data_IF_729916751771
#
_entry.id   IF_729916751771
#
_cell.length_a   1.000
_cell.length_b   1.000
_cell.length_c   1.000
_cell.angle_alpha   90.00
_cell.angle_beta   90.00
_cell.angle_gamma   90.00
#
_symmetry.space_group_name_H-M   'P 1'
#
loop_
_entity.id
_entity.type
_entity.pdbx_description
1 polymer ?
#
# COMPACT_ATOMS: atom_id res chain seq x y z
N UNK A 1 33.08 34.95 -8.34
CA UNK A 1 32.28 34.50 -7.33
C UNK A 1 31.26 34.09 -8.10
N UNK A 2 31.08 32.26 -7.40
CA UNK A 2 30.62 31.23 -7.97
C UNK A 2 28.17 31.43 -8.43
N UNK A 3 28.42 31.42 -9.00
CA UNK A 3 26.37 31.40 -8.92
C UNK A 3 25.94 29.54 -8.49
N UNK A 4 25.01 29.42 -7.55
CA UNK A 4 24.52 27.97 -7.40
C UNK A 4 24.34 27.73 -8.06
N UNK A 5 24.37 26.48 -8.38
CA UNK A 5 23.67 25.10 -10.02
C UNK A 5 22.35 24.82 -9.14
N UNK A 6 21.39 24.70 -10.27
CA UNK A 6 20.40 24.16 -10.46
C UNK A 6 20.14 22.93 -9.36
N UNK A 7 21.15 21.94 -9.41
CA UNK A 7 21.00 20.93 -9.04
C UNK A 7 21.07 21.04 -6.99
N UNK A 8 21.63 22.19 -6.79
CA UNK A 8 21.75 22.95 -5.25
C UNK A 8 20.76 23.41 -5.20
N UNK A 9 19.45 24.08 -6.02
CA UNK A 9 18.60 24.67 -5.98
C UNK A 9 17.24 23.81 -5.68
N UNK A 10 17.49 22.74 -6.02
CA UNK A 10 16.26 21.57 -5.88
C UNK A 10 16.18 21.08 -4.85
N UNK A 11 16.77 21.31 -3.96
CA UNK A 11 16.33 20.95 -2.52
C UNK A 11 16.07 22.05 -1.56
N UNK A 12 16.43 23.34 -1.77
CA UNK A 12 16.04 24.48 -0.86
C UNK A 12 14.44 24.80 -0.78
N UNK A 13 13.64 24.30 -1.45
CA UNK A 13 12.29 24.01 -1.46
C UNK A 13 11.68 25.40 -1.83
N UNK A 14 11.80 25.75 -2.96
CA UNK A 14 11.52 26.91 -3.78
C UNK A 14 10.61 27.15 -4.54
N UNK A 15 11.22 27.03 -6.08
CA UNK A 15 10.45 26.68 -6.99
C UNK A 15 10.35 25.50 -7.33
N UNK A 16 11.22 24.25 -7.35
CA UNK A 16 11.13 22.81 -7.34
C UNK A 16 10.46 21.89 -5.72
N UNK A 17 9.35 22.57 -5.62
CA UNK A 17 8.35 21.99 -4.97
C UNK A 17 7.13 21.08 -6.22
N UNK A 18 7.01 19.96 -5.39
CA UNK A 18 5.76 18.92 -6.01
C UNK A 18 4.64 19.59 -5.64
N UNK A 19 3.91 19.96 -7.27
CA UNK A 19 2.52 20.28 -7.37
C UNK A 19 1.15 19.23 -6.76
N UNK A 20 1.10 19.83 -5.41
CA UNK A 20 0.09 18.75 -4.45
C UNK A 20 -1.65 18.73 -4.04
N UNK A 21 -1.85 20.21 -5.15
CA UNK A 21 -3.50 20.47 -4.86
C UNK A 21 -4.31 19.34 -5.15
N UNK A 22 -4.29 19.04 -6.14
CA UNK A 22 -5.50 18.20 -6.72
C UNK A 22 -4.93 16.61 -6.54
N UNK A 23 -3.58 16.19 -5.72
CA UNK A 23 -3.14 14.91 -4.90
C UNK A 23 -4.79 14.31 -4.54
N UNK A 24 -5.19 13.12 -4.46
CA UNK A 24 -6.13 12.64 -3.67
C UNK A 24 -5.83 12.80 -1.98
N UNK A 25 -4.44 12.22 -1.66
CA UNK A 25 -4.42 11.79 -0.56
C UNK A 25 -2.91 10.21 -0.57
N UNK A 26 -2.79 10.57 0.86
CA UNK A 26 -1.68 9.53 1.14
C UNK A 26 -2.10 7.90 0.84
N UNK A 27 -1.35 7.64 -0.24
CA UNK A 27 -1.90 6.10 -0.34
C UNK A 27 -1.11 5.71 0.48
N UNK A 28 -2.07 4.51 1.47
CA UNK A 28 -1.26 3.39 2.85
C UNK A 28 -2.33 2.77 2.67
N UNK A 29 -1.30 1.48 3.34
CA UNK A 29 -2.54 0.56 4.10
C UNK A 29 -3.09 1.10 5.59
N UNK A 30 -4.22 0.15 5.97
CA UNK A 30 -4.55 0.84 7.31
C UNK A 30 -3.52 1.00 8.27
N UNK A 31 -3.75 1.26 9.47
CA UNK A 31 -2.77 1.17 10.75
C UNK A 31 -2.95 -0.20 10.92
N UNK A 32 -1.69 -1.12 11.32
CA UNK A 32 -1.64 -2.34 11.61
C UNK A 32 -2.37 -2.70 13.50
N UNK A 33 -3.67 -2.81 13.21
CA UNK A 33 -4.67 -3.22 14.77
C UNK A 33 -4.81 -4.52 15.17
N UNK A 34 -5.09 -4.25 16.35
CA UNK A 34 -5.35 -6.06 16.70
C UNK A 34 -6.06 -7.44 16.20
N UNK A 35 -7.07 -6.64 15.06
CA UNK A 35 -7.58 -7.19 14.25
C UNK A 35 -7.30 -7.72 12.98
N UNK A 36 -5.97 -6.84 12.63
CA UNK A 36 -4.91 -7.65 11.01
C UNK A 36 -3.97 -8.03 12.04
N UNK A 37 -3.70 -8.02 12.57
CA UNK A 37 -2.11 -9.26 13.16
C UNK A 37 -3.13 -10.51 14.17
N UNK A 38 -4.07 -10.79 14.70
CA UNK A 38 -4.86 -12.17 14.70
C UNK A 38 -5.71 -12.57 13.83
N UNK A 39 -6.64 -11.80 13.37
CA UNK A 39 -7.82 -12.28 12.61
C UNK A 39 -7.01 -11.70 11.00
N UNK A 40 -8.63 -10.92 10.68
CA UNK A 40 -8.88 -10.09 9.30
C UNK A 40 -9.79 -9.23 9.16
N UNK A 41 -9.48 -7.87 8.87
CA UNK A 41 -10.42 -6.95 8.59
C UNK A 41 -11.09 -7.03 7.43
N UNK A 42 -12.41 -6.71 7.07
CA UNK A 42 -13.27 -6.42 5.75
C UNK A 42 -13.80 -5.26 5.73
N UNK A 43 -12.52 -4.56 4.77
CA UNK A 43 -12.84 -3.70 3.85
C UNK A 43 -13.67 -3.79 2.39
N UNK A 44 -14.53 -2.50 2.05
CA UNK A 44 -15.30 -2.92 1.30
C UNK A 44 -14.61 -1.32 -0.26
N UNK A 45 -14.57 -1.68 -1.37
CA UNK A 45 -13.86 -1.38 -2.47
C UNK A 45 -14.93 -0.44 -2.95
N UNK A 46 -15.16 0.78 -2.47
CA UNK A 46 -16.37 1.64 -2.86
C UNK A 46 -15.84 2.88 -4.31
N UNK A 47 -14.98 3.44 -4.36
CA UNK A 47 -14.54 3.25 -5.80
C UNK A 47 -13.18 3.05 -6.64
N UNK A 48 -12.77 3.18 -7.55
CA UNK A 48 -11.38 3.02 -8.12
C UNK A 48 -11.31 5.09 -8.99
N UNK A 49 -10.33 5.16 -8.75
CA UNK A 49 -10.02 6.53 -8.59
C UNK A 49 -8.66 7.11 -9.32
N UNK A 50 -9.13 8.04 -10.01
CA UNK A 50 -7.25 8.44 -10.51
C UNK A 50 -6.75 9.42 -9.87
N UNK A 51 -5.48 9.73 -9.20
CA UNK A 51 -4.94 10.53 -8.47
C UNK A 51 -3.88 11.08 -9.30
N UNK A 52 -3.90 12.78 -9.51
CA UNK A 52 -2.93 13.31 -10.47
C UNK A 52 -1.42 12.96 -10.29
N UNK A 53 -1.08 12.81 -11.40
CA UNK A 53 0.47 12.61 -11.31
C UNK A 53 0.82 11.53 -10.46
N UNK A 54 0.29 10.08 -10.34
CA UNK A 54 0.17 9.13 -10.52
C UNK A 54 -0.57 7.86 -11.54
N UNK A 55 0.60 7.24 -11.94
CA UNK A 55 0.04 6.03 -13.31
C UNK A 55 -0.58 5.03 -12.85
N UNK A 56 -0.80 4.74 -11.36
CA UNK A 56 -1.19 3.42 -10.62
C UNK A 56 -2.82 3.64 -10.50
N UNK A 57 -4.06 3.41 -10.46
CA UNK A 57 -4.54 3.65 -10.19
C UNK A 57 -5.39 3.87 -8.53
N UNK A 58 -6.14 4.80 -7.81
CA UNK A 58 -6.03 3.96 -6.23
C UNK A 58 -7.33 3.54 -6.23
N UNK A 59 -7.70 2.94 -4.80
CA UNK A 59 -9.16 2.58 -4.40
C UNK A 59 -9.24 2.87 -3.35
N UNK A 60 -10.17 3.67 -2.90
CA UNK A 60 -11.24 3.43 -2.13
C UNK A 60 -11.39 2.75 -1.38
N UNK A 61 -11.08 2.54 -0.52
CA UNK A 61 -11.53 1.63 0.59
C UNK A 61 -12.30 1.80 2.01
N UNK A 62 -13.19 1.46 2.40
CA UNK A 62 -14.28 1.73 3.46
C UNK A 62 -13.81 0.25 4.16
N UNK A 63 -13.80 0.89 5.69
CA UNK A 63 -13.34 -0.42 6.52
C UNK A 63 -14.52 0.28 7.65
N UNK A 64 -15.10 -0.53 8.77
CA UNK A 64 -15.68 -0.23 9.59
C UNK A 64 -14.34 -0.54 10.81
N UNK A 65 -15.14 1.06 11.70
CA UNK A 65 -13.39 0.84 12.99
C UNK A 65 -14.05 0.21 13.89
N UNK A 66 -12.70 -0.47 14.62
CA UNK A 66 -13.00 -1.49 15.34
C UNK A 66 -13.48 -1.65 16.57
N UNK A 67 -13.29 -0.17 17.31
CA UNK A 67 -13.78 0.29 18.39
C UNK A 67 -14.64 1.34 18.82
N UNK A 68 -15.15 1.78 17.35
CA UNK A 68 -16.12 3.22 17.22
C UNK A 68 -16.72 2.76 16.08
N UNK A 69 -18.62 3.60 16.34
CA UNK A 69 -19.53 3.13 15.47
C UNK A 69 -18.95 4.25 14.20
N UNK A 70 -17.74 4.62 13.57
CA UNK A 70 -17.31 5.29 12.32
C UNK A 70 -17.25 4.59 11.32
N UNK A 71 -17.12 4.66 10.29
CA UNK A 71 -16.08 4.25 8.98
C UNK A 71 -14.99 4.93 8.42
N UNK A 72 -13.96 4.12 8.54
CA UNK A 72 -12.91 4.63 8.17
C UNK A 72 -12.68 4.16 6.80
N UNK A 73 -12.10 5.60 6.09
CA UNK A 73 -11.74 5.22 4.38
C UNK A 73 -10.11 5.31 4.77
N UNK A 74 -9.46 4.73 3.51
CA UNK A 74 -8.29 4.33 3.43
C UNK A 74 -8.01 4.75 2.04
N UNK A 75 -7.18 4.58 1.39
CA UNK A 75 -6.41 4.85 -0.05
C UNK A 75 -5.77 3.55 -0.15
N UNK A 76 -5.54 2.76 -1.05
CA UNK A 76 -4.85 1.86 -1.40
C UNK A 76 -4.47 1.75 -2.57
N UNK A 77 -3.26 1.15 -3.28
CA UNK A 77 -3.14 1.19 -4.10
C UNK A 77 -4.17 0.09 -5.13
N UNK A 78 -4.62 0.18 -6.19
CA UNK A 78 -5.39 -0.37 -6.79
C UNK A 78 -4.83 -1.40 -7.56
N UNK A 79 -4.53 -2.85 -7.06
CA UNK A 79 -4.29 -4.10 -7.95
C UNK A 79 -5.15 -4.39 -9.14
N UNK A 80 -4.41 -5.29 -10.13
CA UNK A 80 -4.88 -5.60 -11.64
C UNK A 80 -5.93 -6.36 -11.14
N UNK A 81 -6.93 -6.58 -11.78
CA UNK A 81 -8.96 -7.13 -11.92
C UNK A 81 -8.97 -6.37 -10.49
N UNK A 82 -8.82 -5.56 -9.64
CA UNK A 82 -9.36 -5.10 -8.78
C UNK A 82 -11.00 -4.28 -9.04
N UNK A 83 -12.45 -4.45 -8.15
CA UNK A 83 -12.93 -3.77 -9.28
C UNK A 83 -14.11 -3.16 -7.81
N UNK A 84 -14.94 -2.16 -8.13
CA UNK A 84 -15.56 -1.64 -7.13
C UNK A 84 -16.71 -2.69 -7.20
N UNK A 85 -17.07 -2.24 -5.25
CA UNK A 85 -17.93 -3.34 -5.01
C UNK A 85 -17.14 -4.96 -4.65
N UNK A 86 -15.67 -4.89 -4.65
CA UNK A 86 -15.28 -6.13 -4.04
C UNK A 86 -14.84 -6.08 -3.00
N UNK A 87 -14.74 -6.65 -2.27
CA UNK A 87 -14.56 -7.32 -0.95
C UNK A 87 -13.10 -7.33 -0.56
N UNK A 88 -11.90 -6.55 -0.20
CA UNK A 88 -11.03 -6.72 0.28
C UNK A 88 -10.62 -7.25 2.00
N UNK A 89 -9.53 -8.28 2.13
CA UNK A 89 -9.10 -9.12 3.31
C UNK A 89 -7.82 -8.53 4.36
N UNK A 90 -8.16 -7.78 5.04
CA UNK A 90 -6.27 -7.47 5.72
C UNK A 90 -5.96 -8.22 7.25
N UNK A 91 -4.86 -8.92 6.83
CA UNK A 91 -4.70 -9.59 8.12
C UNK A 91 -4.37 -10.74 7.98
N UNK A 92 -3.74 -11.74 8.89
CA UNK A 92 -2.97 -12.77 9.00
C UNK A 92 -4.02 -13.86 8.70
N UNK A 93 -5.54 -13.63 8.93
CA UNK A 93 -6.38 -15.06 8.64
C UNK A 93 -7.21 -14.78 7.14
N UNK A 94 -6.69 -13.32 6.24
CA UNK A 94 -7.06 -13.34 5.01
C UNK A 94 -7.33 -14.37 4.03
N UNK A 95 -7.58 -14.66 3.26
CA UNK A 95 -7.44 -15.66 2.25
C UNK A 95 -6.80 -15.01 1.02
N UNK A 96 -5.80 -15.95 0.53
CA UNK A 96 -4.98 -15.92 -0.41
C UNK A 96 -5.47 -15.33 -2.35
N UNK A 97 -6.38 -14.22 -1.80
CA UNK A 97 -7.10 -13.38 -3.19
C UNK A 97 -6.25 -12.38 -3.56
N UNK A 98 -6.48 -12.17 -4.99
CA UNK A 98 -6.06 -10.75 -5.96
C UNK A 98 -7.09 -9.08 -4.89
N UNK A 99 -6.07 -8.90 -4.67
CA UNK A 99 -6.27 -7.74 -3.59
C UNK A 99 -6.47 -7.36 -2.07
N UNK A 100 -6.06 -8.75 -1.90
CA UNK A 100 -6.26 -8.79 -0.24
C UNK A 100 -4.52 -8.47 0.24
N UNK A 101 -4.68 -8.10 1.32
CA UNK A 101 -3.53 -7.85 2.32
C UNK A 101 -2.97 -8.67 3.47
N UNK A 102 -1.90 -9.50 3.19
CA UNK A 102 -1.75 -10.94 4.30
C UNK A 102 -0.26 -10.60 4.82
N UNK A 103 0.45 -10.59 5.53
CA UNK A 103 1.65 -10.47 6.05
C UNK A 103 2.53 -11.26 4.91
N UNK A 104 3.72 -11.46 4.32
CA UNK A 104 4.64 -12.48 3.34
C UNK A 104 4.76 -13.16 3.88
N UNK A 105 5.23 -13.92 5.31
CA UNK A 105 5.07 -15.07 6.06
C UNK A 105 4.37 -16.02 5.44
N UNK A 106 2.68 -15.78 5.25
CA UNK A 106 1.80 -16.68 5.04
C UNK A 106 1.75 -16.57 3.45
N UNK A 107 2.04 -16.09 3.23
CA UNK A 107 2.52 -15.97 1.27
C UNK A 107 3.42 -16.66 0.53
N UNK A 108 2.96 -17.76 -0.36
CA UNK A 108 3.84 -18.78 -0.84
C UNK A 108 4.81 -17.98 -1.64
N UNK A 109 6.14 -19.40 -1.72
CA UNK A 109 7.05 -18.64 -2.74
C UNK A 109 6.84 -19.03 -4.37
N UNK A 110 7.28 -17.40 -4.40
CA UNK A 110 6.76 -17.67 -6.48
C UNK A 110 5.60 -16.60 -6.24
N UNK A 111 4.77 -16.36 -5.15
CA UNK A 111 3.80 -15.44 -5.38
C UNK A 111 4.44 -13.89 -6.15
N UNK A 112 3.49 -13.74 -6.78
CA UNK A 112 3.68 -12.06 -7.23
C UNK A 112 2.71 -11.23 -5.85
N UNK A 113 3.35 -10.39 -5.64
CA UNK A 113 3.00 -9.60 -4.43
C UNK A 113 3.19 -7.86 -5.19
N UNK A 114 2.45 -6.82 -4.09
CA UNK A 114 2.49 -5.55 -4.35
C UNK A 114 2.57 -4.50 -3.00
N UNK A 115 2.80 -3.56 -3.31
CA UNK A 115 2.64 -2.67 -1.90
C UNK A 115 3.07 -3.10 -0.54
N UNK A 116 4.88 -3.62 -1.00
CA UNK A 116 5.32 -4.36 0.29
C UNK A 116 5.61 -3.55 1.15
N UNK A 117 5.52 -3.66 2.40
CA UNK A 117 6.36 -3.36 3.95
C UNK A 117 7.66 -3.33 3.48
N UNK A 118 8.56 -2.41 3.95
CA UNK A 118 10.14 -2.54 4.49
C UNK A 118 10.23 -2.73 5.93
N UNK A 119 9.25 -2.32 6.53
CA UNK A 119 9.31 -2.66 7.81
C UNK A 119 7.93 -2.68 8.57
N UNK A 120 7.57 -3.80 9.32
CA UNK A 120 6.03 -4.04 9.62
C UNK A 120 5.60 -2.85 10.54
N UNK A 121 4.27 -2.33 9.96
CA UNK A 121 3.74 -1.20 9.79
C UNK A 121 3.81 -0.20 9.31
N UNK A 122 4.57 0.11 8.07
CA UNK A 122 5.56 1.06 7.19
C UNK A 122 4.19 1.85 6.54
N UNK A 123 2.70 0.47 6.05
CA UNK A 123 2.22 1.31 5.53
C UNK A 123 2.44 0.66 3.75
N UNK A 124 3.20 0.33 3.45
CA UNK A 124 3.26 0.10 2.77
C UNK A 124 4.24 1.31 1.28
N UNK A 125 5.72 0.38 1.13
CA UNK A 125 6.59 1.16 0.84
C UNK A 125 7.05 0.64 -0.60
N UNK A 126 7.36 -0.45 -0.51
CA UNK A 126 7.92 -0.88 -2.18
C UNK A 126 6.77 -1.68 -3.35
N UNK A 127 7.48 -1.71 -4.38
CA UNK A 127 6.41 -2.13 -5.63
C UNK A 127 5.06 -1.39 -5.59
N UNK A 128 5.15 0.10 -5.77
CA UNK A 128 4.54 0.99 -5.90
C UNK A 128 3.52 1.68 -6.73
N UNK A 129 4.70 1.37 -8.56
CA UNK A 129 4.02 2.21 -9.65
C UNK A 129 3.40 1.29 -10.24
N UNK A 130 2.72 1.83 -11.19
CA UNK A 130 2.28 1.18 -12.45
C UNK A 130 3.04 -0.37 -12.71
N UNK A 131 2.39 -1.47 -12.94
CA UNK A 131 2.74 -2.64 -13.25
C UNK A 131 4.11 -3.34 -12.43
N UNK A 132 4.17 -2.37 -11.51
CA UNK A 132 5.48 -2.97 -10.68
C UNK A 132 5.21 -3.74 -9.81
N UNK A 133 5.75 -4.80 -9.47
CA UNK A 133 5.68 -5.95 -8.56
C UNK A 133 6.99 -6.14 -7.89
N UNK A 134 6.80 -7.38 -7.01
CA UNK A 134 7.69 -7.74 -6.07
C UNK A 134 7.21 -9.41 -6.41
N UNK A 135 8.28 -9.94 -6.20
CA UNK A 135 8.18 -11.80 -6.49
C UNK A 135 8.99 -12.19 -4.61
N UNK A 136 7.99 -13.19 -3.97
CA UNK A 136 8.81 -13.80 -2.82
C UNK A 136 9.15 -14.76 -2.99
N UNK A 137 10.56 -14.75 -2.69
CA UNK A 137 11.57 -15.94 -3.31
C UNK A 137 11.83 -16.81 -2.33
N UNK A 138 11.98 -16.54 -1.21
CA UNK A 138 12.46 -17.64 0.42
C UNK A 138 12.06 -16.98 1.57
N UNK A 139 11.36 -18.32 1.90
CA UNK A 139 11.13 -18.11 3.72
C UNK A 139 12.08 -18.53 4.93
N UNK A 140 12.83 -17.58 5.46
CA UNK A 140 13.73 -18.25 6.78
C UNK A 140 13.03 -18.83 7.90
N UNK A 141 12.88 -19.79 8.58
CA UNK A 141 11.73 -19.80 9.42
C UNK A 141 12.73 -19.59 10.48
N UNK A 142 13.65 -19.62 10.72
CA UNK A 142 14.98 -19.64 11.68
C UNK A 142 15.00 -17.91 12.07
N UNK A 143 14.73 -16.89 11.00
CA UNK A 143 14.78 -15.25 11.68
C UNK A 143 13.36 -14.58 10.97
N UNK A 144 12.21 -15.17 10.43
CA UNK A 144 10.94 -14.89 10.48
C UNK A 144 11.32 -13.71 9.01
N UNK A 145 12.63 -13.95 8.76
CA UNK A 145 12.71 -12.91 7.93
C UNK A 145 12.36 -13.71 6.09
N UNK A 146 11.57 -12.46 5.67
CA UNK A 146 11.18 -12.96 3.60
C UNK A 146 12.09 -12.38 3.26
N UNK A 147 12.38 -13.16 1.99
CA UNK A 147 12.87 -12.40 0.89
C UNK A 147 12.32 -12.08 0.08
N UNK A 148 12.63 -10.71 -0.53
CA UNK A 148 11.56 -10.70 -1.78
C UNK A 148 12.14 -9.53 -2.89
N UNK A 149 11.83 -9.59 -3.90
CA UNK A 149 12.79 -9.13 -5.13
C UNK A 149 11.71 -8.40 -6.61
#
# INVERSE_FOLDING_TARGET
MGRVIRAQRKGAGSVFRSHTHHRKGPVKFQSLDFGERNGYLKGMVTEIIHDPGRGAPLAWVTFRHPFRYKLQNELFIATEGMYTGQFVYCGCKASLMVGNVLPIRSIPEGTVVCNVEHHIGDRGVLARASGDYAIVISHNPNNGTSRSF
#
